data_IF_497966742230
#
_entry.id   IF_497966742230
#
_cell.length_a   1.000
_cell.length_b   1.000
_cell.length_c   1.000
_cell.angle_alpha   90.00
_cell.angle_beta   90.00
_cell.angle_gamma   90.00
#
_symmetry.space_group_name_H-M   'P 1'
#
loop_
_entity.id
_entity.type
_entity.pdbx_description
1 polymer ?
#
# COMPACT_ATOMS: atom_id res chain seq x y z
N UNK A 1 -25.36 -0.77 -38.12
CA UNK A 1 -24.32 0.58 -38.28
C UNK A 1 -24.10 0.40 -36.46
N UNK A 2 -23.29 0.10 -36.64
CA UNK A 2 -22.63 -0.18 -34.22
C UNK A 2 -22.04 1.63 -34.31
N UNK A 3 -23.02 2.32 -33.67
CA UNK A 3 -22.48 3.01 -32.80
C UNK A 3 -20.67 3.30 -32.17
N UNK A 4 -20.53 4.12 -31.96
CA UNK A 4 -18.74 4.36 -31.80
C UNK A 4 -19.35 4.06 -29.76
N UNK A 5 -18.31 3.01 -29.28
CA UNK A 5 -18.32 3.38 -27.96
C UNK A 5 -17.48 4.63 -27.54
N UNK A 6 -17.72 5.10 -26.02
CA UNK A 6 -17.07 6.54 -25.57
C UNK A 6 -15.75 6.01 -25.16
N UNK A 7 -14.72 6.67 -25.62
CA UNK A 7 -13.51 6.87 -24.56
C UNK A 7 -13.28 7.04 -23.48
N UNK A 8 -12.44 6.15 -22.58
CA UNK A 8 -12.83 6.56 -21.22
C UNK A 8 -12.22 7.97 -21.05
N UNK A 9 -12.34 9.06 -20.60
CA UNK A 9 -11.66 10.28 -20.35
C UNK A 9 -11.47 9.92 -18.93
N UNK A 10 -9.75 10.67 -19.13
CA UNK A 10 -8.99 10.83 -17.81
C UNK A 10 -9.70 11.17 -16.97
N UNK A 11 -9.62 10.85 -15.53
CA UNK A 11 -10.10 11.80 -14.34
C UNK A 11 -9.30 12.76 -14.46
N UNK A 12 -9.76 13.90 -14.46
CA UNK A 12 -9.04 15.46 -13.50
C UNK A 12 -8.67 14.91 -12.13
N UNK A 13 -7.51 15.19 -11.76
CA UNK A 13 -7.07 15.22 -10.46
C UNK A 13 -7.78 16.87 -9.23
N UNK A 14 -9.02 16.18 -9.23
CA UNK A 14 -9.34 16.95 -8.35
C UNK A 14 -8.68 16.60 -6.73
N UNK A 15 -8.08 17.62 -6.25
CA UNK A 15 -7.98 17.48 -4.82
C UNK A 15 -8.94 17.41 -3.81
N UNK A 16 -9.39 16.00 -3.72
CA UNK A 16 -10.50 15.48 -2.86
C UNK A 16 -9.65 16.10 -1.39
N UNK A 17 -10.15 17.66 -0.43
CA UNK A 17 -10.08 17.66 0.62
C UNK A 17 -11.02 17.03 1.29
N UNK A 18 -10.38 15.60 2.02
CA UNK A 18 -10.45 14.92 3.43
C UNK A 18 -11.26 15.65 4.02
N UNK A 19 -12.54 15.48 4.21
CA UNK A 19 -13.53 16.74 5.17
C UNK A 19 -12.92 15.53 6.38
N UNK A 20 -13.04 16.56 7.53
CA UNK A 20 -12.91 16.22 8.72
C UNK A 20 -13.21 14.68 9.47
N UNK A 21 -11.50 13.73 8.84
CA UNK A 21 -11.73 12.29 9.95
C UNK A 21 -11.60 12.71 11.23
N UNK A 22 -11.73 12.96 12.23
CA UNK A 22 -11.70 12.87 13.51
C UNK A 22 -10.79 11.59 13.74
N UNK A 23 -9.35 11.24 13.64
CA UNK A 23 -9.04 10.46 14.72
C UNK A 23 -9.17 10.46 16.11
N UNK A 24 -9.93 9.07 16.21
CA UNK A 24 -9.85 8.86 17.58
C UNK A 24 -8.73 8.03 18.46
N UNK A 25 -8.15 7.75 19.16
CA UNK A 25 -7.15 7.07 19.58
C UNK A 25 -8.04 6.39 20.56
N UNK A 26 -8.44 5.14 20.74
CA UNK A 26 -9.44 4.77 21.59
C UNK A 26 -8.41 3.89 22.66
N UNK A 27 -7.63 4.08 23.82
CA UNK A 27 -6.77 3.58 23.89
C UNK A 27 -7.58 2.38 25.53
N UNK A 28 -7.35 0.95 25.15
CA UNK A 28 -8.01 -0.06 26.31
C UNK A 28 -7.62 0.44 27.45
N UNK A 29 -7.57 1.08 28.46
CA UNK A 29 -6.97 1.44 29.55
C UNK A 29 -7.47 1.37 30.96
N UNK A 30 -8.55 0.66 30.98
CA UNK A 30 -9.04 -0.25 32.11
C UNK A 30 -9.71 -1.16 31.78
N UNK A 31 -9.58 -2.06 32.53
CA UNK A 31 -10.80 -3.59 32.35
C UNK A 31 -11.82 -3.40 32.15
N UNK A 32 -12.32 -3.81 31.15
CA UNK A 32 -13.98 -3.36 31.42
C UNK A 32 -14.75 -3.52 32.32
N UNK A 33 -15.49 -2.80 33.00
CA UNK A 33 -16.23 -2.97 34.32
C UNK A 33 -17.54 -3.33 33.65
N UNK A 34 -17.91 -2.89 32.52
CA UNK A 34 -18.97 -3.31 31.72
C UNK A 34 -18.40 -3.48 29.99
N UNK A 35 -18.97 -4.56 29.38
CA UNK A 35 -18.81 -4.89 28.36
C UNK A 35 -19.24 -3.36 26.92
N UNK A 36 -20.47 -2.40 27.24
CA UNK A 36 -21.45 -2.17 27.03
C UNK A 36 -21.31 -1.10 25.91
N UNK A 37 -19.69 -1.08 25.48
CA UNK A 37 -19.25 0.49 24.13
C UNK A 37 -19.56 -0.48 22.76
N UNK A 38 -20.47 -0.73 22.52
CA UNK A 38 -20.74 -1.02 20.95
C UNK A 38 -20.08 0.44 19.91
N UNK A 39 -19.29 0.08 18.99
CA UNK A 39 -19.17 1.08 17.99
C UNK A 39 -19.62 0.53 16.72
N UNK A 40 -20.01 1.60 15.96
CA UNK A 40 -20.56 1.12 14.48
C UNK A 40 -19.38 1.76 13.62
N UNK A 41 -19.26 1.11 12.33
CA UNK A 41 -18.66 1.24 11.24
C UNK A 41 -19.37 1.04 9.75
N UNK A 42 -18.90 1.11 8.85
CA UNK A 42 -19.36 0.59 7.30
C UNK A 42 -18.24 -0.18 7.04
N UNK A 43 -16.70 -0.41 7.87
CA UNK A 43 -15.82 -0.99 7.29
C UNK A 43 -14.94 -1.18 8.49
N UNK A 44 -14.14 -2.32 8.92
CA UNK A 44 -13.79 -2.72 10.63
C UNK A 44 -12.34 -3.34 9.96
N UNK A 45 -11.30 -2.60 10.01
CA UNK A 45 -9.85 -3.29 9.89
C UNK A 45 -9.36 -3.46 10.89
N UNK A 46 -8.43 -4.98 10.87
CA UNK A 46 -8.32 -5.34 12.23
C UNK A 46 -6.62 -5.48 11.33
N UNK A 47 -5.65 -4.69 12.21
CA UNK A 47 -4.82 -4.34 11.91
C UNK A 47 -3.97 -3.21 10.84
N UNK A 48 -3.26 -2.53 11.57
CA UNK A 48 -2.32 -1.07 10.96
C UNK A 48 -1.38 -1.44 10.20
N UNK A 49 -0.97 -2.71 9.77
CA UNK A 49 0.86 -2.73 8.97
C UNK A 49 0.41 -1.94 7.07
N UNK A 50 0.80 -2.05 6.84
CA UNK A 50 1.22 -2.15 5.23
C UNK A 50 -0.06 -2.58 4.70
N UNK A 51 -1.04 -3.80 4.98
CA UNK A 51 -2.06 -3.94 3.53
C UNK A 51 -3.22 -3.33 4.54
N UNK A 52 -3.35 -2.97 6.13
CA UNK A 52 -4.39 -2.26 6.52
C UNK A 52 -4.71 -0.67 6.26
N UNK A 53 -3.45 -0.27 6.49
CA UNK A 53 -3.54 1.48 6.21
C UNK A 53 -4.15 1.16 4.10
N UNK A 54 -3.44 0.45 3.22
CA UNK A 54 -3.96 0.33 1.73
C UNK A 54 -5.12 0.24 1.85
N UNK A 55 -5.90 -0.50 2.56
CA UNK A 55 -7.38 -0.71 2.69
C UNK A 55 -8.26 0.12 2.83
N UNK A 56 -8.13 0.68 4.30
CA UNK A 56 -8.15 1.90 4.80
C UNK A 56 -8.31 3.32 4.15
N UNK A 57 -7.05 3.37 3.41
CA UNK A 57 -6.71 4.75 2.44
C UNK A 57 -8.07 4.64 0.83
N UNK A 58 -7.83 3.58 0.70
CA UNK A 58 -9.04 3.01 -0.48
C UNK A 58 -10.15 3.12 0.13
N UNK A 59 -11.02 3.05 0.92
CA UNK A 59 -12.07 2.64 1.42
C UNK A 59 -12.34 4.48 1.46
N UNK A 60 -11.40 4.79 2.55
CA UNK A 60 -12.00 6.10 2.77
C UNK A 60 -12.05 7.44 1.67
N UNK A 61 -11.09 7.10 0.71
CA UNK A 61 -11.06 7.52 -0.68
C UNK A 61 -12.68 7.53 -1.55
N UNK A 62 -13.41 6.60 -1.20
CA UNK A 62 -14.70 6.52 -1.45
C UNK A 62 -15.67 6.53 -1.27
N UNK A 63 -15.45 7.23 0.56
CA UNK A 63 -16.14 7.95 0.97
C UNK A 63 -17.06 7.11 2.21
N UNK A 64 -15.93 5.63 2.43
CA UNK A 64 -16.73 4.59 3.73
C UNK A 64 -16.16 4.99 4.67
N UNK A 65 -16.87 5.22 5.81
CA UNK A 65 -15.86 4.99 7.39
C UNK A 65 -15.87 4.15 7.53
N UNK A 66 -14.56 4.20 7.67
CA UNK A 66 -13.73 3.02 8.72
C UNK A 66 -13.41 3.02 9.90
N UNK A 67 -12.92 1.98 10.49
CA UNK A 67 -12.34 1.60 12.09
C UNK A 67 -11.32 1.07 11.47
N UNK A 68 -10.07 1.23 12.38
CA UNK A 68 -8.63 0.58 11.72
C UNK A 68 -8.60 0.18 13.75
N UNK A 69 -8.26 -1.41 13.55
CA UNK A 69 -8.35 -1.82 15.17
C UNK A 69 -6.67 -2.17 14.81
N UNK A 70 -5.56 -1.60 15.83
CA UNK A 70 -4.53 -2.28 16.08
C UNK A 70 -3.95 -2.47 17.37
N UNK A 71 -3.36 -3.85 17.66
CA UNK A 71 -2.69 -4.22 18.89
C UNK A 71 -1.74 -3.22 19.18
N UNK A 72 -0.99 -2.61 18.83
CA UNK A 72 -0.03 -1.64 19.56
C UNK A 72 -0.37 -0.25 19.67
N UNK A 73 0.45 0.24 20.57
CA UNK A 73 -0.53 2.07 20.79
C UNK A 73 0.13 2.71 20.21
N UNK A 74 1.05 2.83 19.32
CA UNK A 74 1.89 3.32 18.20
C UNK A 74 1.66 2.24 16.71
N UNK A 75 0.34 2.96 15.82
CA UNK A 75 -0.32 2.20 14.88
C UNK A 75 0.86 1.70 13.66
N UNK A 76 1.69 2.45 14.32
CA UNK A 76 3.34 2.40 12.91
C UNK A 76 4.27 0.97 13.37
N UNK A 77 3.83 0.55 14.57
CA UNK A 77 4.66 -0.27 15.48
C UNK A 77 4.08 -1.71 15.23
N UNK A 78 4.28 -2.47 14.12
CA UNK A 78 4.19 -3.19 13.38
C UNK A 78 5.08 -4.03 12.24
N UNK A 79 5.16 -5.13 12.05
CA UNK A 79 6.16 -6.18 11.35
C UNK A 79 6.23 -5.72 10.04
N UNK A 80 5.39 -4.66 9.53
CA UNK A 80 5.51 -4.01 8.21
C UNK A 80 6.49 -2.98 8.17
N UNK A 81 6.61 -2.23 9.63
CA UNK A 81 7.75 -1.30 9.73
C UNK A 81 9.28 -1.84 9.97
N UNK A 82 9.26 -3.19 9.96
CA UNK A 82 10.91 -4.00 10.21
C UNK A 82 11.18 -4.28 8.98
N UNK A 83 10.91 -4.16 7.90
CA UNK A 83 10.86 -4.44 6.47
C UNK A 83 11.95 -3.64 6.33
N UNK A 84 13.47 -4.13 5.37
CA UNK A 84 14.59 -3.94 5.28
C UNK A 84 14.24 -3.61 3.87
N UNK A 85 14.55 -4.30 3.19
CA UNK A 85 14.81 -4.69 1.74
C UNK A 85 13.89 -4.27 0.75
N UNK A 86 13.02 -4.01 0.32
CA UNK A 86 11.90 -3.08 -0.54
C UNK A 86 10.85 -3.64 -1.20
N UNK A 87 10.10 -2.93 -1.80
CA UNK A 87 8.46 -3.18 -2.94
C UNK A 87 9.09 -3.48 -4.50
N UNK A 88 8.23 -4.54 -4.69
CA UNK A 88 8.23 -4.65 -6.21
C UNK A 88 7.49 -3.29 -6.71
N UNK A 89 7.94 -3.01 -8.10
CA UNK A 89 7.36 -1.67 -8.49
C UNK A 89 7.26 -2.30 -10.03
N UNK A 90 8.18 -1.91 -11.05
CA UNK A 90 8.79 -1.90 -12.80
C UNK A 90 9.57 -1.35 -12.63
N UNK A 91 10.92 -2.02 -13.94
CA UNK A 91 11.51 -1.41 -14.78
C UNK A 91 10.75 -1.16 -15.73
N UNK A 92 11.75 -0.34 -16.95
CA UNK A 92 11.65 0.31 -18.59
C UNK A 92 11.35 -1.32 -19.29
N UNK A 93 12.15 -2.29 -18.97
CA UNK A 93 12.31 -3.70 -19.79
C UNK A 93 11.38 -5.09 -18.61
N UNK A 94 10.60 -4.34 -17.73
CA UNK A 94 9.81 -5.61 -17.23
C UNK A 94 8.54 -5.80 -17.58
N UNK A 95 7.90 -6.89 -17.15
CA UNK A 95 6.49 -7.70 -17.74
C UNK A 95 6.21 -8.54 -16.90
N UNK A 96 4.57 -8.26 -16.69
CA UNK A 96 4.33 -8.97 -15.69
C UNK A 96 4.34 -10.31 -16.37
N UNK A 97 4.63 -11.34 -16.85
CA UNK A 97 5.35 -12.19 -17.39
C UNK A 97 6.61 -12.30 -16.52
N UNK A 98 7.62 -11.72 -16.72
CA UNK A 98 8.70 -11.74 -16.23
C UNK A 98 8.96 -11.92 -14.64
N UNK A 99 7.51 -10.99 -14.45
CA UNK A 99 7.53 -11.05 -12.67
C UNK A 99 6.83 -12.20 -12.36
N UNK A 100 6.23 -12.84 -13.08
CA UNK A 100 5.23 -13.83 -12.39
C UNK A 100 6.16 -15.13 -12.51
N UNK A 101 6.82 -15.40 -13.79
CA UNK A 101 8.11 -16.44 -13.33
C UNK A 101 9.00 -16.32 -12.69
N UNK A 102 9.27 -15.22 -11.92
CA UNK A 102 10.57 -15.30 -10.60
C UNK A 102 9.18 -15.47 -9.31
N UNK A 103 7.79 -15.04 -9.24
CA UNK A 103 7.17 -15.53 -8.40
C UNK A 103 7.25 -17.06 -8.02
N UNK A 104 6.84 -17.29 -9.28
CA UNK A 104 6.71 -19.24 -9.47
C UNK A 104 8.03 -19.93 -9.28
N UNK A 105 8.80 -19.31 -9.44
CA UNK A 105 10.43 -19.83 -9.22
C UNK A 105 10.74 -19.83 -7.70
N UNK A 106 10.57 -18.63 -7.14
CA UNK A 106 10.87 -18.53 -5.56
C UNK A 106 9.89 -19.27 -4.65
N UNK A 107 8.63 -19.49 -5.22
CA UNK A 107 7.53 -20.38 -4.71
C UNK A 107 7.52 -21.71 -5.05
N UNK A 108 8.26 -22.45 -5.23
CA UNK A 108 8.39 -23.74 -6.04
C UNK A 108 7.40 -24.48 -5.49
N UNK A 109 6.52 -24.09 -6.75
CA UNK A 109 5.56 -25.24 -7.15
C UNK A 109 4.35 -24.77 -6.07
N UNK A 110 3.93 -23.67 -4.96
CA UNK A 110 3.21 -24.20 -4.16
C UNK A 110 2.39 -22.57 -4.18
N UNK A 111 2.62 -21.68 -5.35
CA UNK A 111 2.02 -20.32 -5.42
C UNK A 111 0.65 -21.12 -6.31
N UNK A 112 -0.28 -19.60 -5.64
CA UNK A 112 -1.91 -19.66 -6.33
C UNK A 112 -1.16 -18.63 -7.48
N UNK A 113 -1.79 -19.62 -8.95
CA UNK A 113 -1.66 -18.74 -9.94
C UNK A 113 -2.30 -17.01 -10.32
N UNK A 114 -3.63 -17.21 -9.83
CA UNK A 114 -4.64 -16.18 -9.90
C UNK A 114 -4.14 -14.92 -8.96
N UNK A 115 -3.11 -15.35 -7.86
CA UNK A 115 -2.78 -14.57 -6.96
C UNK A 115 -1.40 -13.53 -7.42
N UNK A 116 -0.85 -14.75 -8.12
CA UNK A 116 1.06 -13.93 -8.41
C UNK A 116 0.48 -13.43 -9.88
N UNK A 117 -0.45 -13.66 -10.95
CA UNK A 117 -0.70 -12.61 -11.97
C UNK A 117 -1.41 -11.45 -11.64
N UNK A 118 -2.02 -11.26 -10.43
CA UNK A 118 -2.90 -10.21 -9.75
C UNK A 118 -1.52 -8.80 -9.42
N UNK A 119 -0.71 -9.62 -8.50
CA UNK A 119 0.56 -9.13 -8.32
C UNK A 119 1.56 -8.34 -9.45
N UNK A 120 1.27 -9.12 -10.21
CA UNK A 120 2.47 -9.26 -11.37
C UNK A 120 1.37 -7.83 -12.26
N UNK A 121 0.27 -8.14 -12.25
CA UNK A 121 0.10 -7.00 -13.55
C UNK A 121 -0.84 -5.82 -12.35
N UNK A 122 -1.30 -5.86 -11.43
CA UNK A 122 -1.68 -4.68 -10.38
C UNK A 122 -0.90 -4.08 -9.73
N UNK A 123 0.41 -4.85 -9.39
CA UNK A 123 1.09 -4.49 -8.43
C UNK A 123 1.70 -2.90 -8.10
N UNK A 124 2.50 -2.84 -9.55
CA UNK A 124 2.86 -1.45 -10.10
C UNK A 124 1.92 -0.48 -9.99
N UNK A 125 1.01 -0.19 -10.67
CA UNK A 125 0.34 0.68 -10.35
C UNK A 125 -0.67 0.95 -8.98
N UNK A 126 -0.83 0.20 -8.26
CA UNK A 126 -0.92 0.07 -6.84
C UNK A 126 0.28 1.01 -6.02
N UNK A 127 1.54 0.55 -6.29
CA UNK A 127 2.84 1.38 -5.96
C UNK A 127 2.74 2.64 -5.91
N UNK A 128 2.55 3.01 -7.61
CA UNK A 128 2.49 4.18 -8.23
C UNK A 128 1.70 5.31 -7.39
N UNK A 129 -0.08 4.71 -7.40
CA UNK A 129 -1.15 5.49 -6.54
C UNK A 129 -0.70 5.51 -5.05
N UNK A 130 -1.12 4.27 -4.78
CA UNK A 130 -0.78 4.69 -3.14
C UNK A 130 0.17 4.92 -2.51
N UNK A 131 1.75 4.70 -2.95
CA UNK A 131 3.14 4.77 -2.20
C UNK A 131 3.72 6.38 -2.54
N UNK A 132 3.81 6.83 -4.02
CA UNK A 132 4.04 7.76 -4.65
C UNK A 132 3.67 9.21 -5.04
N UNK A 133 1.86 8.69 -5.34
CA UNK A 133 0.79 9.94 -5.17
C UNK A 133 0.44 10.34 -3.90
N UNK A 134 -0.63 9.50 -3.50
CA UNK A 134 -1.06 9.25 -1.79
C UNK A 134 0.07 9.88 -0.74
N UNK A 135 0.65 8.71 -0.58
CA UNK A 135 1.39 8.48 1.09
C UNK A 135 2.87 9.10 0.94
N UNK A 136 3.45 9.90 -0.50
CA UNK A 136 4.91 10.16 -0.76
C UNK A 136 5.47 9.99 -0.54
N UNK A 137 5.83 8.32 -0.24
CA UNK A 137 6.60 7.49 0.11
C UNK A 137 8.13 8.07 -0.39
N UNK A 138 9.42 8.36 0.46
CA UNK A 138 9.95 8.89 0.28
C UNK A 138 11.69 8.47 -0.27
N UNK A 139 10.69 7.13 -1.49
CA UNK A 139 12.27 6.21 -2.10
C UNK A 139 13.18 7.09 -2.11
N UNK A 140 14.62 6.25 -2.74
CA UNK A 140 15.74 6.77 -2.94
C UNK A 140 15.50 7.07 -4.49
N UNK A 141 16.40 8.04 -5.03
CA UNK A 141 16.56 8.62 -6.14
C UNK A 141 18.11 8.83 -6.87
N UNK A 142 17.97 8.87 -8.09
CA UNK A 142 19.26 8.94 -8.40
C UNK A 142 19.51 10.68 -8.88
N UNK A 143 20.39 11.29 -8.31
CA UNK A 143 20.72 12.49 -7.57
C UNK A 143 20.75 13.61 -8.96
N UNK A 144 21.36 13.09 -10.28
CA UNK A 144 21.71 13.53 -11.15
C UNK A 144 19.86 13.68 -12.15
N UNK A 145 19.30 12.76 -12.54
CA UNK A 145 18.26 12.51 -13.11
C UNK A 145 16.67 12.57 -12.26
N UNK A 146 16.91 12.82 -10.79
CA UNK A 146 15.99 12.77 -10.18
C UNK A 146 14.77 11.31 -10.36
N UNK A 147 14.91 10.16 -11.35
CA UNK A 147 14.18 9.25 -11.57
C UNK A 147 14.78 8.21 -9.82
N UNK A 148 13.97 7.07 -9.49
CA UNK A 148 13.39 6.48 -8.65
C UNK A 148 14.63 5.49 -9.33
N UNK A 149 15.36 5.25 -8.15
CA UNK A 149 16.23 4.46 -8.29
C UNK A 149 15.86 2.68 -7.86
N UNK A 150 16.00 1.91 -8.75
CA UNK A 150 15.49 0.28 -8.33
C UNK A 150 17.12 -0.76 -8.19
N UNK A 151 17.12 -1.74 -7.16
CA UNK A 151 17.82 -2.29 -7.19
C UNK A 151 17.08 -4.11 -7.72
N UNK A 152 18.12 -4.61 -7.90
CA UNK A 152 17.92 -6.18 -8.22
C UNK A 152 18.34 -6.88 -7.32
N UNK A 153 17.17 -7.28 -6.17
CA UNK A 153 17.30 -8.18 -4.96
C UNK A 153 16.50 -9.68 -4.93
N UNK A 154 17.04 -10.45 -4.01
CA UNK A 154 16.39 -11.85 -3.93
C UNK A 154 16.07 -12.39 -5.16
N UNK A 155 15.17 -13.14 -6.02
CA UNK A 155 14.57 -14.00 -6.17
C UNK A 155 14.47 -13.64 -7.87
N UNK A 156 14.49 -12.15 -8.30
CA UNK A 156 14.46 -11.03 -9.49
C UNK A 156 15.47 -11.34 -10.49
N UNK A 157 14.62 -11.15 -11.50
CA UNK A 157 15.82 -11.12 -13.16
C UNK A 157 15.99 -9.86 -13.38
N UNK A 158 14.99 -8.40 -12.75
CA UNK A 158 14.95 -7.38 -13.20
C UNK A 158 15.32 -6.64 -11.86
N UNK A 159 16.00 -5.55 -12.04
CA UNK A 159 16.15 -4.56 -11.22
C UNK A 159 14.79 -3.53 -11.29
N UNK A 160 13.88 -4.47 -9.91
CA UNK A 160 12.26 -3.16 -10.28
C UNK A 160 12.01 -3.68 -8.80
N UNK A 161 12.77 -3.52 -8.18
CA UNK A 161 12.71 -3.33 -6.43
C UNK A 161 12.65 -1.54 -5.96
N UNK A 162 11.91 -0.91 -5.15
CA UNK A 162 11.75 0.38 -4.77
C UNK A 162 12.55 0.12 -3.44
N UNK A 163 13.09 0.94 -2.83
CA UNK A 163 14.17 0.91 -1.50
C UNK A 163 14.28 2.48 -1.02
N UNK A 164 14.33 2.09 0.10
CA UNK A 164 14.81 3.46 1.23
C UNK A 164 16.13 2.62 2.14
N UNK A 165 17.22 3.23 1.60
CA UNK A 165 18.56 2.68 2.25
C UNK A 165 18.03 0.83 2.63
N UNK A 166 17.90 0.83 4.11
CA UNK A 166 17.55 -0.43 4.82
C UNK A 166 16.76 -0.53 5.76
N UNK A 167 15.89 0.33 5.24
CA UNK A 167 14.73 0.83 6.10
C UNK A 167 12.90 0.87 5.26
N UNK A 168 13.25 0.07 4.24
CA UNK A 168 12.04 0.37 3.49
C UNK A 168 10.47 0.74 3.70
N UNK A 169 10.82 -0.35 4.83
CA UNK A 169 9.36 -0.57 5.60
C UNK A 169 9.22 0.32 6.42
N UNK A 170 9.80 0.91 6.98
CA UNK A 170 9.34 1.98 8.09
C UNK A 170 9.20 2.92 7.25
N UNK A 171 9.79 3.52 6.49
CA UNK A 171 9.55 4.89 5.62
C UNK A 171 8.27 4.49 4.82
N UNK A 172 7.60 3.60 4.18
CA UNK A 172 6.32 3.40 4.10
C UNK A 172 5.27 3.10 5.00
N UNK A 173 5.57 2.47 6.33
CA UNK A 173 4.51 2.61 7.11
C UNK A 173 4.70 3.68 7.52
N UNK A 174 5.19 4.79 7.69
CA UNK A 174 4.92 6.23 8.57
C UNK A 174 4.35 6.38 7.74
N UNK A 175 4.91 6.86 6.45
CA UNK A 175 3.98 8.06 5.27
C UNK A 175 2.73 7.35 4.54
N UNK A 176 2.52 6.09 4.73
CA UNK A 176 0.99 5.59 4.68
C UNK A 176 0.20 6.10 6.16
N UNK A 177 0.77 6.01 7.48
CA UNK A 177 0.03 5.87 8.66
C UNK A 177 -0.06 7.55 8.47
N UNK A 178 0.86 8.42 8.11
CA UNK A 178 0.39 9.65 8.15
C UNK A 178 -0.77 9.84 7.17
N UNK A 179 -0.98 9.56 6.02
CA UNK A 179 -1.95 9.79 4.51
C UNK A 179 -3.05 9.18 5.44
N UNK A 180 -3.31 8.07 6.27
CA UNK A 180 -4.45 7.23 7.03
C UNK A 180 -4.90 8.37 8.05
N UNK A 181 -4.39 9.52 8.52
CA UNK A 181 -4.53 10.44 9.68
C UNK A 181 -4.64 11.66 9.25
N UNK A 182 -4.46 11.95 7.81
CA UNK A 182 -5.07 13.28 7.89
C UNK A 182 -6.42 13.50 6.49
#
# INVERSE_FOLDING_TARGET
>A
MSLPRPKPTKPHAQAYALSNHQYTKVTLADPPSSIDTVRRTQALIIGCGAAGSAAALRLAREGVHVIMLGAAINPADCNSYWAQGGIIYKSKDDSPELLSSDIHRAGAGVCHDPAVRKVATEGPACVEDLLLDVSKVPFERHADTGELKLTLEASHNRARILFKADHTGQAITTAMQAAVMN
#
